data_IF_385979443569
#
_entry.id   IF_385979443569
#
_cell.length_a   1.000
_cell.length_b   1.000
_cell.length_c   1.000
_cell.angle_alpha   90.00
_cell.angle_beta   90.00
_cell.angle_gamma   90.00
#
_symmetry.space_group_name_H-M   'P 1'
#
loop_
_entity.id
_entity.type
_entity.pdbx_description
1 polymer ?
2 non-polymer ?
3 water ?
#
# COMPACT_ATOMS: atom_id res chain seq x y z
N UNK A 1 0.28 12.40 27.94
CA UNK A 1 0.69 10.96 27.94
C UNK A 1 0.29 10.30 26.62
N UNK A 2 0.25 8.97 26.58
CA UNK A 2 -0.07 8.17 25.37
C UNK A 2 -1.59 8.02 25.22
N UNK A 3 -2.24 8.97 24.54
CA UNK A 3 -3.73 9.00 24.39
C UNK A 3 -4.19 7.95 23.37
N UNK A 4 -3.61 7.97 22.17
CA UNK A 4 -4.15 7.33 20.94
C UNK A 4 -3.37 6.06 20.62
N UNK A 5 -4.08 4.98 20.27
CA UNK A 5 -3.48 3.81 19.57
C UNK A 5 -3.22 4.23 18.14
N UNK A 6 -2.21 3.67 17.47
CA UNK A 6 -2.03 3.90 16.04
C UNK A 6 -3.33 3.47 15.35
N UNK A 7 -3.70 4.13 14.26
CA UNK A 7 -4.87 3.74 13.44
C UNK A 7 -4.36 3.38 12.03
N UNK A 8 -4.76 2.23 11.49
CA UNK A 8 -4.35 1.78 10.13
C UNK A 8 -5.02 2.67 9.09
N UNK A 9 -4.30 3.14 8.06
CA UNK A 9 -4.93 3.87 6.93
C UNK A 9 -5.19 2.93 5.75
N UNK A 10 -4.56 1.77 5.69
CA UNK A 10 -4.70 0.91 4.49
C UNK A 10 -4.62 -0.57 4.88
N UNK A 11 -5.04 -0.89 6.09
CA UNK A 11 -5.44 -2.28 6.44
C UNK A 11 -6.78 -2.16 7.13
N UNK A 12 -7.68 -3.15 7.01
CA UNK A 12 -7.42 -4.40 6.32
C UNK A 12 -7.42 -4.26 4.80
N UNK A 13 -6.70 -5.16 4.13
CA UNK A 13 -6.65 -5.20 2.65
C UNK A 13 -6.48 -6.66 2.22
N UNK A 14 -7.20 -7.06 1.18
CA UNK A 14 -7.01 -8.35 0.48
C UNK A 14 -6.27 -8.08 -0.83
N UNK A 15 -5.03 -8.54 -0.93
CA UNK A 15 -4.19 -8.46 -2.15
C UNK A 15 -4.33 -9.80 -2.88
N UNK A 16 -4.52 -9.80 -4.20
CA UNK A 16 -4.38 -11.01 -5.01
C UNK A 16 -3.05 -10.89 -5.76
N UNK A 17 -2.27 -11.96 -5.71
CA UNK A 17 -0.89 -12.02 -6.27
C UNK A 17 -0.72 -13.33 -7.02
N UNK A 18 -0.18 -13.24 -8.23
CA UNK A 18 -0.02 -14.39 -9.14
C UNK A 18 1.03 -15.37 -8.60
N UNK A 19 0.71 -16.66 -8.64
CA UNK A 19 1.70 -17.69 -8.26
C UNK A 19 2.86 -17.58 -9.25
N UNK A 20 4.06 -17.94 -8.81
CA UNK A 20 5.28 -17.69 -9.57
C UNK A 20 5.90 -16.36 -9.20
N UNK A 21 5.20 -15.49 -8.47
CA UNK A 21 5.81 -14.21 -8.00
C UNK A 21 7.01 -14.59 -7.13
N UNK A 22 8.25 -14.20 -7.50
CA UNK A 22 9.42 -14.68 -6.76
C UNK A 22 9.59 -14.05 -5.38
N UNK A 23 10.51 -14.59 -4.59
CA UNK A 23 11.08 -13.97 -3.37
C UNK A 23 11.65 -12.58 -3.71
N UNK A 24 11.60 -11.68 -2.75
CA UNK A 24 12.22 -10.36 -2.83
C UNK A 24 11.34 -9.36 -3.54
N UNK A 25 10.03 -9.63 -3.62
CA UNK A 25 9.08 -8.67 -4.25
C UNK A 25 8.33 -7.94 -3.12
N UNK A 26 8.47 -6.61 -3.06
CA UNK A 26 7.70 -5.74 -2.15
C UNK A 26 6.28 -5.58 -2.72
N UNK A 27 5.29 -6.16 -2.04
CA UNK A 27 3.91 -6.30 -2.56
C UNK A 27 3.00 -5.22 -1.97
N UNK A 28 3.44 -4.49 -0.94
CA UNK A 28 2.56 -3.56 -0.19
C UNK A 28 3.38 -2.68 0.75
N UNK A 29 2.79 -1.57 1.15
CA UNK A 29 3.37 -0.70 2.21
C UNK A 29 2.24 -0.27 3.12
N UNK A 30 2.27 -0.79 4.35
CA UNK A 30 1.26 -0.55 5.41
C UNK A 30 1.52 0.85 5.98
N UNK A 31 0.43 1.57 6.22
CA UNK A 31 0.50 2.90 6.88
C UNK A 31 -0.46 2.87 8.05
N UNK A 32 0.09 3.03 9.25
CA UNK A 32 -0.66 3.39 10.48
C UNK A 32 -0.16 4.76 10.96
N UNK A 33 -1.08 5.55 11.49
CA UNK A 33 -0.80 6.93 12.00
C UNK A 33 -1.21 6.96 13.47
N UNK A 34 -0.46 7.74 14.23
CA UNK A 34 -0.67 7.97 15.67
C UNK A 34 -0.74 9.49 15.86
N UNK A 35 -1.82 9.99 16.44
CA UNK A 35 -2.07 11.43 16.69
C UNK A 35 -1.11 11.99 17.76
N UNK A 36 -0.68 11.15 18.72
CA UNK A 36 0.14 11.57 19.89
C UNK A 36 1.48 12.16 19.43
N UNK A 37 2.18 12.81 20.36
CA UNK A 37 3.39 13.64 20.11
C UNK A 37 4.64 12.78 20.31
N UNK A 38 5.68 13.04 19.50
CA UNK A 38 7.03 12.47 19.65
C UNK A 38 7.04 10.96 19.78
N UNK A 39 7.59 10.45 20.88
CA UNK A 39 7.82 9.00 21.13
C UNK A 39 6.46 8.29 21.19
N UNK A 40 5.44 8.97 21.73
CA UNK A 40 4.05 8.45 21.86
C UNK A 40 3.38 8.25 20.48
N UNK A 41 3.91 8.87 19.41
CA UNK A 41 3.36 8.75 18.05
C UNK A 41 4.40 8.40 16.99
N UNK A 42 5.48 7.71 17.37
CA UNK A 42 6.43 7.09 16.40
C UNK A 42 5.95 5.66 16.19
N UNK A 43 5.53 5.31 14.97
CA UNK A 43 4.91 3.97 14.69
C UNK A 43 5.98 2.99 14.22
N UNK A 44 5.93 1.74 14.68
CA UNK A 44 6.74 0.62 14.16
C UNK A 44 5.80 -0.56 13.86
N UNK A 45 6.24 -1.45 12.95
CA UNK A 45 5.43 -2.52 12.33
C UNK A 45 6.11 -3.87 12.60
N UNK A 46 5.31 -4.87 12.97
CA UNK A 46 5.78 -6.28 12.98
C UNK A 46 4.61 -7.20 12.59
N UNK A 47 4.91 -8.44 12.18
CA UNK A 47 3.90 -9.54 12.11
C UNK A 47 3.46 -9.96 13.53
N UNK A 48 2.17 -10.27 13.74
CA UNK A 48 1.63 -10.75 15.03
C UNK A 48 2.32 -12.05 15.42
N UNK A 49 2.46 -13.00 14.47
CA UNK A 49 3.13 -14.31 14.71
C UNK A 49 4.63 -14.09 14.51
N UNK A 50 5.42 -14.41 15.54
CA UNK A 50 6.90 -14.29 15.52
C UNK A 50 7.56 -15.41 14.73
N UNK A 51 6.79 -16.21 13.97
CA UNK A 51 7.24 -17.47 13.32
C UNK A 51 8.30 -17.14 12.28
N UNK A 52 9.52 -17.72 12.40
CA UNK A 52 10.65 -17.29 11.57
C UNK A 52 10.66 -17.81 10.13
N UNK A 53 9.74 -18.69 9.74
CA UNK A 53 9.71 -19.30 8.38
C UNK A 53 8.56 -18.76 7.50
N UNK A 54 8.03 -17.57 7.79
CA UNK A 54 6.91 -16.99 6.99
C UNK A 54 7.40 -16.61 5.57
N UNK A 55 6.50 -16.67 4.59
CA UNK A 55 6.74 -16.34 3.17
C UNK A 55 6.72 -14.82 2.94
N UNK A 56 6.48 -14.01 3.98
CA UNK A 56 6.42 -12.53 3.95
C UNK A 56 7.08 -11.96 5.20
N UNK A 57 7.80 -10.86 5.02
CA UNK A 57 8.31 -10.02 6.14
C UNK A 57 7.84 -8.60 5.95
N UNK A 58 7.71 -7.90 7.07
CA UNK A 58 7.38 -6.46 7.06
C UNK A 58 8.54 -5.78 7.74
N UNK A 59 8.98 -4.66 7.16
CA UNK A 59 10.07 -3.87 7.72
C UNK A 59 9.49 -3.03 8.85
N UNK A 60 10.13 -3.03 10.02
CA UNK A 60 9.58 -2.40 11.24
C UNK A 60 9.48 -0.88 11.07
N UNK A 61 10.31 -0.26 10.24
CA UNK A 61 10.34 1.21 10.01
C UNK A 61 9.39 1.64 8.88
N UNK A 62 9.56 1.07 7.69
CA UNK A 62 8.88 1.48 6.43
C UNK A 62 7.47 0.90 6.32
N UNK A 63 7.21 -0.23 6.96
CA UNK A 63 5.95 -1.00 6.79
C UNK A 63 5.87 -1.68 5.44
N UNK A 64 6.99 -1.77 4.73
CA UNK A 64 7.02 -2.45 3.40
C UNK A 64 6.99 -3.96 3.64
N UNK A 65 6.06 -4.63 2.97
CA UNK A 65 5.89 -6.10 2.98
C UNK A 65 6.55 -6.69 1.75
N UNK A 66 7.39 -7.71 1.96
CA UNK A 66 8.21 -8.34 0.90
C UNK A 66 8.06 -9.86 0.97
N UNK A 67 7.94 -10.50 -0.19
CA UNK A 67 7.99 -11.97 -0.28
C UNK A 67 9.38 -12.45 0.15
N UNK A 68 9.45 -13.64 0.73
CA UNK A 68 10.71 -14.33 1.11
C UNK A 68 10.81 -15.67 0.37
N UNK A 69 9.80 -16.04 -0.39
CA UNK A 69 9.79 -17.27 -1.20
C UNK A 69 8.86 -17.08 -2.38
N UNK A 70 9.03 -17.94 -3.39
CA UNK A 70 8.17 -17.96 -4.60
C UNK A 70 6.76 -18.39 -4.16
N UNK A 71 5.74 -17.62 -4.54
CA UNK A 71 4.34 -17.99 -4.24
C UNK A 71 3.92 -19.13 -5.16
N UNK A 72 3.18 -20.08 -4.58
CA UNK A 72 2.68 -21.30 -5.26
C UNK A 72 1.36 -21.66 -4.58
N UNK A 73 0.28 -21.51 -5.33
CA UNK A 73 -1.10 -21.77 -4.84
C UNK A 73 -1.20 -23.19 -4.31
N UNK A 74 -0.50 -24.13 -4.94
CA UNK A 74 -0.51 -25.58 -4.58
C UNK A 74 0.15 -25.77 -3.22
N UNK A 75 1.04 -24.86 -2.80
CA UNK A 75 1.67 -24.93 -1.44
C UNK A 75 0.84 -24.14 -0.43
N UNK A 76 0.65 -22.83 -0.60
CA UNK A 76 -0.26 -22.02 0.26
C UNK A 76 -1.11 -21.14 -0.65
N UNK A 77 -2.43 -21.26 -0.59
CA UNK A 77 -3.38 -20.52 -1.45
C UNK A 77 -3.73 -19.17 -0.80
N UNK A 78 -3.67 -19.06 0.53
CA UNK A 78 -4.12 -17.83 1.22
C UNK A 78 -3.25 -17.63 2.46
N UNK A 79 -2.82 -16.40 2.65
CA UNK A 79 -2.10 -15.94 3.86
C UNK A 79 -2.97 -14.86 4.51
N UNK A 80 -3.18 -14.97 5.81
CA UNK A 80 -3.81 -13.88 6.60
C UNK A 80 -2.70 -13.31 7.46
N UNK A 81 -2.04 -12.25 7.02
CA UNK A 81 -0.84 -11.68 7.70
C UNK A 81 -1.31 -10.65 8.69
N UNK A 82 -1.24 -10.97 9.99
CA UNK A 82 -1.69 -10.01 11.03
C UNK A 82 -0.54 -9.04 11.26
N UNK A 83 -0.78 -7.77 10.97
CA UNK A 83 0.23 -6.69 11.12
C UNK A 83 -0.10 -5.94 12.42
N UNK A 84 0.92 -5.78 13.27
CA UNK A 84 0.85 -5.00 14.52
C UNK A 84 1.60 -3.68 14.30
N UNK A 85 0.89 -2.58 14.43
CA UNK A 85 1.43 -1.21 14.43
C UNK A 85 1.47 -0.73 15.88
N UNK A 86 2.66 -0.42 16.39
CA UNK A 86 2.90 -0.02 17.81
C UNK A 86 3.52 1.38 17.83
N UNK A 87 3.17 2.20 18.82
CA UNK A 87 3.88 3.47 19.12
C UNK A 87 5.05 3.16 20.06
N UNK A 88 5.93 4.13 20.30
CA UNK A 88 7.08 3.98 21.23
C UNK A 88 6.74 4.60 22.60
N UNK A 89 5.45 4.71 22.93
CA UNK A 89 4.95 5.25 24.20
C UNK A 89 5.37 4.40 25.40
N UNK A 90 5.57 5.04 26.56
CA UNK A 90 6.13 4.42 27.79
C UNK A 90 5.27 3.22 28.18
N UNK A 91 3.92 3.36 28.24
CA UNK A 91 3.04 2.22 28.00
C UNK A 91 2.84 2.13 26.48
N UNK A 92 3.20 1.01 25.87
CA UNK A 92 3.12 0.78 24.41
C UNK A 92 1.66 0.56 23.99
N UNK A 93 1.15 1.38 23.04
CA UNK A 93 -0.20 1.21 22.42
C UNK A 93 -0.04 0.64 21.00
N UNK A 94 -0.93 -0.28 20.62
CA UNK A 94 -0.80 -1.04 19.35
C UNK A 94 -2.19 -1.39 18.80
N UNK A 95 -2.26 -1.61 17.49
CA UNK A 95 -3.45 -2.08 16.76
C UNK A 95 -2.96 -3.18 15.84
N UNK A 96 -3.84 -4.14 15.56
CA UNK A 96 -3.59 -5.28 14.66
C UNK A 96 -4.69 -5.27 13.60
N UNK A 97 -4.34 -5.39 12.31
CA UNK A 97 -5.28 -5.61 11.20
C UNK A 97 -4.60 -6.54 10.20
N UNK A 98 -5.38 -7.16 9.31
CA UNK A 98 -4.87 -8.24 8.44
C UNK A 98 -4.64 -7.77 7.00
N UNK A 99 -3.45 -8.08 6.49
CA UNK A 99 -3.16 -8.11 5.06
C UNK A 99 -3.37 -9.55 4.63
N UNK A 100 -4.46 -9.78 3.91
CA UNK A 100 -4.79 -11.11 3.34
C UNK A 100 -4.14 -11.20 1.97
N UNK A 101 -3.41 -12.28 1.69
CA UNK A 101 -2.83 -12.48 0.34
C UNK A 101 -3.43 -13.76 -0.23
N UNK A 102 -4.09 -13.68 -1.38
CA UNK A 102 -4.60 -14.87 -2.10
C UNK A 102 -3.73 -15.08 -3.33
N UNK A 103 -3.23 -16.29 -3.49
CA UNK A 103 -2.31 -16.62 -4.61
C UNK A 103 -3.18 -17.11 -5.77
N UNK A 104 -3.18 -16.39 -6.89
CA UNK A 104 -3.97 -16.73 -8.10
C UNK A 104 -3.22 -17.78 -8.93
N UNK A 105 -3.96 -18.73 -9.53
CA UNK A 105 -3.43 -19.87 -10.32
C UNK A 105 -2.76 -19.37 -11.61
N UNK B 1 -9.44 28.45 6.27
CA UNK B 1 -8.12 28.66 5.66
C UNK B 1 -7.42 27.31 5.49
N UNK B 2 -6.98 27.00 4.26
CA UNK B 2 -6.42 25.69 3.86
C UNK B 2 -4.91 25.72 4.09
N UNK B 3 -4.45 25.26 5.26
CA UNK B 3 -3.05 25.47 5.73
C UNK B 3 -2.09 24.52 5.01
N UNK B 4 -2.51 23.30 4.68
CA UNK B 4 -1.60 22.16 4.38
C UNK B 4 -1.98 21.48 3.06
N UNK B 5 -0.98 21.13 2.25
CA UNK B 5 -1.07 20.18 1.12
C UNK B 5 -1.21 18.77 1.69
N UNK B 6 -2.05 17.89 1.09
CA UNK B 6 -2.02 16.46 1.43
C UNK B 6 -0.60 15.93 1.21
N UNK B 7 -0.12 15.03 2.07
CA UNK B 7 1.23 14.41 1.92
C UNK B 7 1.07 12.89 1.76
N UNK B 8 1.76 12.33 0.78
CA UNK B 8 1.78 10.86 0.54
C UNK B 8 2.56 10.19 1.67
N UNK B 9 2.02 9.11 2.21
CA UNK B 9 2.69 8.27 3.23
C UNK B 9 3.25 7.00 2.59
N UNK B 10 2.79 6.57 1.41
CA UNK B 10 3.33 5.32 0.81
C UNK B 10 3.48 5.50 -0.71
N UNK B 11 3.72 6.72 -1.16
CA UNK B 11 4.29 6.99 -2.50
C UNK B 11 5.47 7.95 -2.29
N UNK B 12 6.50 7.90 -3.13
CA UNK B 12 6.52 7.00 -4.29
C UNK B 12 6.77 5.54 -3.89
N UNK B 13 6.37 4.62 -4.76
CA UNK B 13 6.55 3.16 -4.51
C UNK B 13 6.73 2.44 -5.85
N UNK B 14 7.69 1.54 -5.91
CA UNK B 14 7.96 0.72 -7.12
C UNK B 14 7.34 -0.67 -6.88
N UNK B 15 6.22 -0.93 -7.53
CA UNK B 15 5.48 -2.21 -7.46
C UNK B 15 5.91 -3.10 -8.61
N UNK B 16 6.52 -4.24 -8.30
CA UNK B 16 6.87 -5.27 -9.28
C UNK B 16 5.72 -6.27 -9.29
N UNK B 17 5.11 -6.49 -10.44
CA UNK B 17 3.93 -7.38 -10.59
C UNK B 17 4.16 -8.31 -11.77
N UNK B 18 3.85 -9.59 -11.59
CA UNK B 18 4.13 -10.64 -12.60
C UNK B 18 3.25 -10.44 -13.83
N UNK B 19 3.84 -10.60 -15.01
CA UNK B 19 3.08 -10.59 -16.29
C UNK B 19 2.07 -11.75 -16.23
N UNK B 20 0.89 -11.55 -16.84
CA UNK B 20 -0.25 -12.47 -16.80
C UNK B 20 -1.20 -12.14 -15.65
N UNK B 21 -0.83 -11.24 -14.73
CA UNK B 21 -1.74 -10.76 -13.67
C UNK B 21 -2.97 -10.20 -14.38
N UNK B 22 -4.17 -10.75 -14.12
CA UNK B 22 -5.36 -10.34 -14.85
C UNK B 22 -5.99 -8.99 -14.45
N UNK B 23 -6.95 -8.53 -15.24
CA UNK B 23 -7.87 -7.41 -14.89
C UNK B 23 -8.63 -7.74 -13.60
N UNK B 24 -8.92 -6.72 -12.78
CA UNK B 24 -9.74 -6.83 -11.57
C UNK B 24 -8.95 -7.19 -10.32
N UNK B 25 -7.62 -7.07 -10.33
CA UNK B 25 -6.74 -7.45 -9.18
C UNK B 25 -6.38 -6.18 -8.38
N UNK B 26 -6.70 -6.14 -7.09
CA UNK B 26 -6.32 -5.06 -6.13
C UNK B 26 -4.83 -5.20 -5.77
N UNK B 27 -3.98 -4.28 -6.22
CA UNK B 27 -2.50 -4.41 -6.12
C UNK B 27 -1.92 -3.45 -5.07
N UNK B 28 -2.66 -2.43 -4.64
CA UNK B 28 -2.09 -1.40 -3.73
C UNK B 28 -3.22 -0.55 -3.17
N UNK B 29 -2.95 0.14 -2.04
CA UNK B 29 -3.84 1.19 -1.55
C UNK B 29 -2.99 2.40 -1.19
N UNK B 30 -3.15 3.47 -1.96
CA UNK B 30 -2.37 4.72 -1.78
C UNK B 30 -2.92 5.42 -0.55
N UNK B 31 -2.04 5.94 0.29
CA UNK B 31 -2.46 6.73 1.48
C UNK B 31 -1.81 8.12 1.37
N UNK B 32 -2.60 9.17 1.32
CA UNK B 32 -2.16 10.55 1.60
C UNK B 32 -2.99 11.10 2.76
N UNK B 33 -2.36 11.90 3.61
CA UNK B 33 -3.00 12.49 4.83
C UNK B 33 -2.92 14.01 4.71
N UNK B 34 -3.99 14.69 5.08
CA UNK B 34 -3.99 16.17 5.13
C UNK B 34 -4.28 16.54 6.58
N UNK B 35 -3.38 17.29 7.21
CA UNK B 35 -3.43 17.66 8.65
C UNK B 35 -4.53 18.68 8.96
N UNK B 36 -5.11 19.33 7.94
CA UNK B 36 -6.16 20.36 8.14
C UNK B 36 -7.47 19.71 8.60
N UNK B 37 -8.32 20.54 9.20
CA UNK B 37 -9.65 20.21 9.75
C UNK B 37 -10.66 20.17 8.58
N UNK B 38 -11.62 19.23 8.62
CA UNK B 38 -12.79 19.18 7.71
C UNK B 38 -12.40 19.14 6.25
N UNK B 39 -13.03 19.98 5.42
CA UNK B 39 -12.86 19.98 3.94
C UNK B 39 -11.40 20.20 3.54
N UNK B 40 -10.69 21.12 4.22
CA UNK B 40 -9.27 21.45 3.90
C UNK B 40 -8.37 20.22 4.11
N UNK B 41 -8.91 19.18 4.74
CA UNK B 41 -8.20 17.93 5.10
C UNK B 41 -8.79 16.68 4.44
N UNK B 42 -9.92 16.77 3.74
CA UNK B 42 -10.59 15.58 3.13
C UNK B 42 -9.91 15.21 1.81
N UNK B 43 -9.37 13.99 1.70
CA UNK B 43 -8.44 13.62 0.59
C UNK B 43 -9.22 12.80 -0.44
N UNK B 44 -9.04 13.12 -1.71
CA UNK B 44 -9.56 12.29 -2.83
C UNK B 44 -8.37 11.96 -3.75
N UNK B 45 -8.49 10.92 -4.58
CA UNK B 45 -7.38 10.44 -5.44
C UNK B 45 -7.79 10.43 -6.93
N UNK B 46 -6.85 10.81 -7.78
CA UNK B 46 -7.00 10.61 -9.24
C UNK B 46 -5.65 10.19 -9.79
N UNK B 47 -5.65 9.66 -11.01
CA UNK B 47 -4.48 9.00 -11.61
C UNK B 47 -4.52 9.25 -13.11
N UNK B 48 -3.37 9.56 -13.69
CA UNK B 48 -3.14 9.56 -15.16
C UNK B 48 -1.87 8.78 -15.50
N UNK B 49 -1.78 8.33 -16.75
CA UNK B 49 -0.54 7.79 -17.38
C UNK B 49 -0.35 8.52 -18.72
N UNK B 50 0.84 8.45 -19.30
CA UNK B 50 1.12 9.04 -20.63
C UNK B 50 0.87 8.03 -21.73
N UNK B 51 -0.22 7.28 -21.64
CA UNK B 51 -0.56 6.20 -22.60
C UNK B 51 -2.03 6.35 -22.98
N UNK B 52 -2.43 5.88 -24.18
CA UNK B 52 -3.78 6.13 -24.68
C UNK B 52 -4.85 5.34 -23.92
N UNK B 53 -4.46 4.26 -23.22
CA UNK B 53 -5.37 3.44 -22.37
C UNK B 53 -4.73 3.24 -20.99
N UNK B 54 -5.46 3.55 -19.91
CA UNK B 54 -4.91 3.31 -18.54
C UNK B 54 -5.27 1.87 -18.14
N UNK B 55 -4.25 1.06 -17.84
CA UNK B 55 -4.39 -0.37 -17.43
C UNK B 55 -4.64 -0.46 -15.91
N UNK B 56 -4.83 0.67 -15.23
CA UNK B 56 -5.16 0.72 -13.78
C UNK B 56 -6.27 1.75 -13.52
N UNK B 57 -6.98 1.57 -12.42
CA UNK B 57 -7.99 2.52 -11.88
C UNK B 57 -7.62 2.76 -10.41
N UNK B 58 -7.71 4.00 -9.92
CA UNK B 58 -7.57 4.27 -8.47
C UNK B 58 -8.95 4.70 -7.99
N UNK B 59 -9.39 4.15 -6.87
CA UNK B 59 -10.68 4.52 -6.25
C UNK B 59 -10.52 5.94 -5.69
N UNK B 60 -11.37 6.88 -6.09
CA UNK B 60 -11.16 8.32 -5.76
C UNK B 60 -11.30 8.54 -4.24
N UNK B 61 -12.06 7.70 -3.54
CA UNK B 61 -12.34 7.75 -2.08
C UNK B 61 -11.26 6.98 -1.31
N UNK B 62 -11.00 5.71 -1.66
CA UNK B 62 -10.20 4.75 -0.84
C UNK B 62 -8.71 4.78 -1.19
N UNK B 63 -8.34 5.15 -2.41
CA UNK B 63 -6.96 5.11 -2.91
C UNK B 63 -6.56 3.70 -3.35
N UNK B 64 -7.50 2.74 -3.40
CA UNK B 64 -7.20 1.34 -3.82
C UNK B 64 -6.99 1.35 -5.33
N UNK B 65 -5.89 0.73 -5.75
CA UNK B 65 -5.48 0.62 -7.17
C UNK B 65 -5.78 -0.80 -7.61
N UNK B 66 -6.50 -0.92 -8.73
CA UNK B 66 -6.93 -2.19 -9.37
C UNK B 66 -6.44 -2.23 -10.83
N UNK B 67 -5.99 -3.37 -11.30
CA UNK B 67 -5.70 -3.61 -12.73
C UNK B 67 -7.02 -3.55 -13.52
N UNK B 68 -7.00 -3.01 -14.73
CA UNK B 68 -8.17 -3.04 -15.65
C UNK B 68 -7.82 -3.86 -16.89
N UNK B 69 -6.61 -4.39 -16.98
CA UNK B 69 -6.14 -5.16 -18.14
C UNK B 69 -5.17 -6.24 -17.66
N UNK B 70 -4.93 -7.25 -18.50
CA UNK B 70 -3.93 -8.30 -18.22
C UNK B 70 -2.55 -7.70 -18.49
N UNK B 71 -1.63 -7.80 -17.54
CA UNK B 71 -0.29 -7.20 -17.68
C UNK B 71 0.50 -8.07 -18.65
N UNK B 72 1.31 -7.44 -19.51
CA UNK B 72 2.00 -8.12 -20.64
C UNK B 72 3.24 -7.31 -20.96
N UNK B 73 4.43 -7.85 -20.67
CA UNK B 73 5.71 -7.11 -20.86
C UNK B 73 5.89 -6.69 -22.31
N UNK B 74 5.42 -7.49 -23.27
CA UNK B 74 5.52 -7.14 -24.72
C UNK B 74 4.70 -5.90 -25.04
N UNK B 75 3.65 -5.62 -24.26
CA UNK B 75 2.78 -4.41 -24.42
C UNK B 75 3.41 -3.24 -23.65
N UNK B 76 3.44 -3.33 -22.33
CA UNK B 76 4.07 -2.29 -21.46
C UNK B 76 4.72 -3.04 -20.28
N UNK B 77 6.03 -2.86 -20.10
CA UNK B 77 6.82 -3.52 -19.04
C UNK B 77 7.00 -2.57 -17.84
N UNK B 78 6.80 -1.27 -18.03
CA UNK B 78 6.89 -0.30 -16.91
C UNK B 78 5.80 0.75 -17.12
N UNK B 79 5.02 1.01 -16.07
CA UNK B 79 4.03 2.10 -16.03
C UNK B 79 4.47 3.11 -14.99
N UNK B 80 4.30 4.40 -15.29
CA UNK B 80 4.52 5.47 -14.28
C UNK B 80 3.16 6.07 -13.98
N UNK B 81 2.46 5.57 -12.98
CA UNK B 81 1.10 6.07 -12.66
C UNK B 81 1.26 7.33 -11.80
N UNK B 82 0.92 8.49 -12.36
CA UNK B 82 1.01 9.78 -11.63
C UNK B 82 -0.24 9.91 -10.78
N UNK B 83 -0.10 9.86 -9.46
CA UNK B 83 -1.27 9.89 -8.56
C UNK B 83 -1.33 11.29 -7.95
N UNK B 84 -2.51 11.92 -8.01
CA UNK B 84 -2.74 13.26 -7.40
C UNK B 84 -3.70 13.06 -6.24
N UNK B 85 -3.28 13.45 -5.04
CA UNK B 85 -4.14 13.52 -3.86
C UNK B 85 -4.52 15.00 -3.64
N UNK B 86 -5.83 15.28 -3.61
CA UNK B 86 -6.39 16.64 -3.43
C UNK B 86 -7.22 16.69 -2.15
N UNK B 87 -7.13 17.81 -1.43
CA UNK B 87 -8.12 18.12 -0.35
C UNK B 87 -9.35 18.73 -1.04
N UNK B 88 -10.48 18.79 -0.33
CA UNK B 88 -11.70 19.52 -0.71
C UNK B 88 -11.61 20.98 -0.21
N UNK B 89 -10.39 21.54 -0.16
CA UNK B 89 -10.11 22.85 0.44
C UNK B 89 -10.55 23.98 -0.47
N UNK B 90 -10.92 25.13 0.12
CA UNK B 90 -11.50 26.31 -0.57
C UNK B 90 -10.62 26.61 -1.78
N UNK B 91 -9.32 26.96 -1.59
CA UNK B 91 -8.34 26.76 -2.65
C UNK B 91 -7.88 25.29 -2.52
N UNK B 92 -8.46 24.39 -3.32
CA UNK B 92 -8.06 22.96 -3.42
C UNK B 92 -6.54 22.89 -3.44
N UNK B 93 -5.93 22.18 -2.49
CA UNK B 93 -4.46 21.92 -2.48
C UNK B 93 -4.23 20.44 -2.80
N UNK B 94 -3.12 20.17 -3.49
CA UNK B 94 -2.85 18.83 -4.07
C UNK B 94 -1.36 18.51 -3.94
N UNK B 95 -1.08 17.21 -3.95
CA UNK B 95 0.29 16.67 -4.08
C UNK B 95 0.25 15.60 -5.18
N UNK B 96 1.34 15.46 -5.91
CA UNK B 96 1.50 14.43 -6.95
C UNK B 96 2.66 13.53 -6.56
N UNK B 97 2.51 12.23 -6.78
CA UNK B 97 3.62 11.27 -6.65
C UNK B 97 3.40 10.14 -7.66
N UNK B 98 4.33 9.20 -7.76
CA UNK B 98 4.31 8.14 -8.79
C UNK B 98 4.21 6.77 -8.13
N UNK B 99 3.26 5.96 -8.58
CA UNK B 99 3.28 4.50 -8.34
C UNK B 99 3.86 3.90 -9.62
N UNK B 100 5.10 3.42 -9.58
CA UNK B 100 5.74 2.74 -10.73
C UNK B 100 5.30 1.28 -10.66
N UNK B 101 4.89 0.72 -11.78
CA UNK B 101 4.63 -0.74 -11.87
C UNK B 101 5.61 -1.30 -12.89
N UNK B 102 6.51 -2.14 -12.42
CA UNK B 102 7.44 -2.92 -13.28
C UNK B 102 6.81 -4.29 -13.47
N UNK B 103 6.60 -4.70 -14.71
CA UNK B 103 5.97 -6.01 -15.01
C UNK B 103 7.10 -7.04 -15.12
N UNK B 104 7.09 -8.04 -14.23
CA UNK B 104 8.18 -9.03 -14.11
C UNK B 104 8.01 -10.11 -15.18
N UNK B 105 9.14 -10.55 -15.72
CA UNK B 105 9.22 -11.69 -16.67
C UNK B 105 9.05 -12.96 -15.83
N UNK B 106 8.52 -14.03 -16.44
CA UNK B 106 8.22 -15.31 -15.74
C UNK B 106 9.51 -16.02 -15.31
N UNK B 107 10.70 -15.56 -15.74
CA UNK B 107 12.03 -16.14 -15.39
C UNK B 107 12.75 -15.30 -14.31
N UNK B 108 12.33 -14.05 -14.08
CA UNK B 108 13.07 -13.06 -13.25
C UNK B 108 13.44 -13.63 -11.87
#
# INVERSE_FOLDING_TARGET
LNDNDPTFRNLPFVAEILEGTPAGVSVYQVVAIDLDEGLNGLVSYRMQVGMPRMDFVINSTSGVVTTTAELDRERIAEYQLRVVASDAGTPTKSSTSTLTVRVLDVNDELEHHHHHH
LNDNDPTFRNLPFVAEILEGTPAGVSVYQVVAIDLDEGLNGLVSYRMQVGMPRMDFVINSTSGVVTTTAELDRERIAEYQLRVVASDAGTPTKSSTSTLTVRVLDVNDELEHHHHHH
#
